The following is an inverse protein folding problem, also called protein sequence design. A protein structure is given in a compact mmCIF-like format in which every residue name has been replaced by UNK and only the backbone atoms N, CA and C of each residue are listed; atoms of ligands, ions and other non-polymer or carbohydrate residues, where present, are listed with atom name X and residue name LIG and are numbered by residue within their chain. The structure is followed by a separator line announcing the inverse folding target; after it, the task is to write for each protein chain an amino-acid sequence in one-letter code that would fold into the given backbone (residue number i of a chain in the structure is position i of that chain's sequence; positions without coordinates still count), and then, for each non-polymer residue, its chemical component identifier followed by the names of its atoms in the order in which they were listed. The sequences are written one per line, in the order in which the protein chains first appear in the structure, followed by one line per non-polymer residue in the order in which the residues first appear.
data_IF_030442840777
#
_entry.id   IF_030442840777
#
_cell.length_a   1.000
_cell.length_b   1.000
_cell.length_c   1.000
_cell.angle_alpha   90.00
_cell.angle_beta   90.00
_cell.angle_gamma   90.00
#
_symmetry.space_group_name_H-M   'P 1'
#
loop_
_entity.id
_entity.type
_entity.pdbx_description
1 polymer ?
#
# COMPACT_ATOMS: atom_id res chain seq x y z
N UNK A 1 -14.70 9.76 -2.94
CA UNK A 1 -14.54 9.44 -1.39
C UNK A 1 -13.34 10.16 -1.25
N UNK A 2 -13.27 11.81 0.03
CA UNK A 2 -12.47 12.32 -0.05
C UNK A 2 -11.42 11.28 0.99
N UNK A 3 -11.28 11.23 1.05
CA UNK A 3 -10.57 10.09 2.30
C UNK A 3 -9.26 9.06 1.62
N UNK A 4 -9.63 8.33 -0.16
CA UNK A 4 -8.64 7.91 -0.97
C UNK A 4 -7.64 8.07 -1.01
N UNK A 5 -7.59 9.87 -1.25
CA UNK A 5 -6.18 10.57 -1.10
C UNK A 5 -5.37 10.72 -0.09
N UNK A 6 -5.87 10.75 1.18
CA UNK A 6 -5.54 10.83 2.72
C UNK A 6 -4.52 9.09 2.83
N UNK A 7 -6.16 8.61 2.63
CA UNK A 7 -5.09 7.09 2.62
C UNK A 7 -3.80 6.36 1.85
N UNK A 8 -4.03 6.75 0.48
CA UNK A 8 -3.14 6.37 -0.50
C UNK A 8 -1.72 7.50 -0.27
N UNK A 9 -1.47 8.77 0.46
CA UNK A 9 -0.69 9.30 0.65
C UNK A 9 0.26 8.81 1.26
N UNK A 10 -0.79 8.46 2.79
CA UNK A 10 -0.24 8.29 4.38
C UNK A 10 0.84 7.29 4.13
N UNK A 11 0.10 5.88 3.50
CA UNK A 11 1.30 4.66 2.94
C UNK A 11 2.51 4.89 2.52
N UNK A 12 2.10 5.33 1.05
CA UNK A 12 3.53 6.04 0.12
C UNK A 12 4.33 6.67 1.01
N UNK A 13 3.88 7.25 1.76
CA UNK A 13 4.77 8.55 2.91
C UNK A 13 5.31 7.38 3.63
N UNK A 14 4.69 6.42 4.39
CA UNK A 14 5.80 5.88 5.49
C UNK A 14 6.54 4.44 4.59
N UNK A 15 6.21 4.19 3.29
CA UNK A 15 7.34 3.29 2.66
C UNK A 15 8.38 4.02 2.23
N UNK A 16 7.67 5.23 2.27
CA UNK A 16 9.70 6.49 1.82
C UNK A 16 9.86 6.50 2.84
N UNK A 17 9.47 6.94 3.69
CA UNK A 17 10.31 7.15 5.05
C UNK A 17 11.06 5.67 5.65
N UNK A 18 10.51 4.50 5.96
CA UNK A 18 10.58 3.11 6.14
C UNK A 18 11.90 3.43 5.05
N UNK A 19 12.10 3.62 3.60
CA UNK A 19 13.42 2.99 2.50
C UNK A 19 14.33 4.11 3.23
N UNK A 20 13.63 5.01 3.76
CA UNK A 20 14.70 6.32 3.73
C UNK A 20 15.49 6.50 5.20
N UNK A 21 14.88 5.48 6.06
CA UNK A 21 15.68 5.05 7.29
C UNK A 21 16.26 3.99 7.42
N UNK A 22 15.72 3.14 6.52
CA UNK A 22 16.56 1.79 6.17
C UNK A 22 17.99 2.03 5.30
N UNK A 23 17.70 2.81 4.40
CA UNK A 23 19.12 3.40 3.61
C UNK A 23 20.12 4.34 4.83
N UNK A 24 19.06 5.16 5.40
CA UNK A 24 20.38 5.81 6.48
C UNK A 24 21.04 4.54 7.34
N UNK A 25 20.08 4.02 8.19
CA UNK A 25 20.97 3.17 9.01
C UNK A 25 22.51 2.15 8.04
N UNK A 26 21.90 1.40 6.82
CA UNK A 26 22.74 0.92 6.11
C UNK A 26 24.63 1.77 5.96
N UNK A 27 23.86 3.02 5.35
CA UNK A 27 24.95 3.87 5.29
C UNK A 27 25.61 4.09 6.76
N UNK A 28 24.91 4.68 7.41
CA UNK A 28 25.22 4.75 8.96
C UNK A 28 26.02 3.74 9.55
N UNK A 29 26.12 2.71 9.26
CA UNK A 29 26.49 1.35 9.66
C UNK A 29 28.00 0.87 8.81
N UNK A 30 27.92 0.99 7.59
CA UNK A 30 28.59 1.10 6.21
C UNK A 30 30.04 2.32 6.87
N UNK A 31 29.85 3.17 7.30
CA UNK A 31 30.62 4.32 7.57
C UNK A 31 31.18 4.11 9.54
N UNK A 32 30.44 3.28 10.11
CA UNK A 32 30.87 2.93 11.53
C UNK A 32 31.92 2.01 11.26
N UNK A 33 32.14 1.33 10.15
CA UNK A 33 33.21 0.14 10.00
C UNK A 33 34.17 0.55 9.17
N UNK A 34 34.38 2.36 9.00
CA UNK A 34 35.51 2.69 7.69
C UNK A 34 36.47 2.43 8.98
N UNK A 35 37.50 2.28 8.56
CA UNK A 35 38.80 2.31 9.38
C UNK A 35 39.13 3.83 9.39
N UNK A 36 39.24 4.75 10.54
CA UNK A 36 39.74 6.10 10.58
C UNK A 36 40.96 6.21 10.66
N UNK A 37 41.93 7.10 9.84
CA UNK A 37 43.50 6.79 9.71
C UNK A 37 43.71 7.29 10.91
N UNK A 38 44.31 6.35 11.67
CA UNK A 38 44.56 7.20 13.19
C UNK A 38 45.95 7.89 12.39
N UNK A 39 45.63 9.39 12.51
CA UNK A 39 47.18 10.22 12.41
C UNK A 39 47.65 10.59 14.02
N UNK A 40 47.91 9.23 14.95
CA UNK A 40 49.07 9.36 16.08
C UNK A 40 48.93 8.30 16.62
N UNK A 41 50.52 8.37 17.09
CA UNK A 41 51.22 6.77 17.35
C UNK A 41 50.62 6.90 19.29
N UNK A 42 49.61 5.90 19.32
CA UNK A 42 49.46 6.06 20.99
C UNK A 42 49.51 3.82 20.67
N UNK A 43 50.00 3.27 20.63
CA UNK A 43 49.68 1.84 21.86
C UNK A 43 48.71 1.57 22.16
N UNK A 44 47.33 1.79 21.60
CA UNK A 44 46.14 1.41 22.06
C UNK A 44 45.77 0.17 22.26
N UNK A 45 45.15 -0.30 23.56
CA UNK A 45 44.87 -1.61 23.14
C UNK A 45 44.39 -2.38 22.93
N UNK A 46 43.84 -3.57 23.04
CA UNK A 46 43.21 -4.24 21.72
C UNK A 46 41.62 -4.10 22.72
N UNK A 47 41.59 -3.82 23.77
CA UNK A 47 40.00 -3.93 24.00
C UNK A 47 39.62 -2.34 24.25
N UNK A 48 40.43 -1.46 23.87
CA UNK A 48 40.06 -0.23 23.55
C UNK A 48 39.78 -0.12 22.19
N UNK A 49 40.61 -0.65 21.21
CA UNK A 49 39.88 -0.84 19.76
C UNK A 49 38.27 -1.33 19.68
N UNK A 50 38.12 -2.14 20.52
CA UNK A 50 36.84 -3.03 20.76
C UNK A 50 35.94 -2.08 21.01
N UNK A 51 35.75 -1.43 22.32
CA UNK A 51 34.81 -0.64 22.94
C UNK A 51 34.97 0.59 21.73
N UNK A 52 35.95 1.43 20.82
CA UNK A 52 35.27 2.50 20.13
C UNK A 52 34.73 2.21 18.84
N UNK A 53 34.89 0.53 18.50
CA UNK A 53 34.28 -0.03 17.20
C UNK A 53 33.09 -0.26 17.65
N UNK A 54 32.45 -0.54 18.90
CA UNK A 54 31.62 -0.70 19.90
C UNK A 54 30.45 0.33 19.77
N UNK A 55 31.03 1.66 20.32
CA UNK A 55 30.42 2.94 20.37
C UNK A 55 30.44 3.62 19.21
N UNK A 56 30.82 3.39 18.08
CA UNK A 56 30.83 3.81 16.96
C UNK A 56 29.49 3.24 15.95
N UNK A 57 29.14 1.80 16.34
CA UNK A 57 28.14 0.97 15.55
C UNK A 57 26.62 1.21 16.63
N UNK A 58 26.96 1.55 17.62
CA UNK A 58 25.42 1.87 18.84
C UNK A 58 25.40 3.81 18.37
N UNK A 59 26.29 4.46 17.94
CA UNK A 59 25.87 5.48 17.96
C UNK A 59 25.29 6.10 16.33
N UNK A 60 25.81 5.14 15.30
CA UNK A 60 25.46 4.64 13.97
C UNK A 60 24.34 4.42 14.42
N UNK A 61 23.53 3.06 14.54
CA UNK A 61 22.45 2.80 14.98
C UNK A 61 20.88 3.29 15.56
N UNK A 62 21.37 4.53 17.07
CA UNK A 62 20.39 4.50 17.85
C UNK A 62 19.22 5.53 16.83
N UNK A 63 19.42 5.93 16.36
CA UNK A 63 18.57 7.09 15.77
C UNK A 63 17.92 6.59 14.33
N UNK A 64 18.67 6.20 13.51
CA UNK A 64 18.08 5.59 12.79
C UNK A 64 17.02 4.47 12.95
N UNK A 65 17.69 3.37 14.35
CA UNK A 65 16.86 2.56 14.72
C UNK A 65 15.59 2.73 15.68
N UNK A 66 15.83 3.54 16.17
CA UNK A 66 14.50 4.04 16.94
C UNK A 66 13.59 4.31 16.12
N UNK A 67 13.69 5.71 14.86
CA UNK A 67 12.59 5.79 13.93
C UNK A 67 12.19 4.71 13.22
N UNK A 68 12.98 3.59 12.61
CA UNK A 68 12.24 2.58 12.36
C UNK A 68 11.41 1.76 13.35
N UNK A 69 11.81 1.50 14.24
CA UNK A 69 10.49 0.99 15.44
C UNK A 69 9.19 1.97 15.09
N UNK A 70 9.68 3.26 15.41
CA UNK A 70 8.12 4.55 15.54
C UNK A 70 7.72 3.94 13.73
N UNK A 71 7.91 4.05 12.87
CA UNK A 71 7.36 3.68 11.99
C UNK A 71 6.69 2.38 11.57
N UNK A 72 7.57 1.23 12.21
CA UNK A 72 7.18 -0.06 12.62
C UNK A 72 5.65 -0.08 13.10
N UNK A 73 6.07 0.58 13.98
CA UNK A 73 4.48 0.87 15.05
C UNK A 73 3.13 1.44 14.40
N UNK A 74 3.84 2.47 13.25
CA UNK A 74 2.79 3.39 13.04
C UNK A 74 2.07 2.24 11.95
N UNK A 75 2.87 1.16 10.71
CA UNK A 75 2.28 0.70 10.43
C UNK A 75 1.93 -0.55 10.74
N UNK A 76 1.70 -0.74 12.21
CA UNK A 76 1.30 -1.78 12.99
C UNK A 76 -0.15 -1.47 13.07
N UNK A 77 -0.02 0.11 13.82
CA UNK A 77 -1.60 0.45 14.02
C UNK A 77 -2.31 0.33 12.46
N UNK A 78 -2.15 1.07 11.74
CA UNK A 78 -2.47 1.03 10.44
C UNK A 78 -3.39 -0.06 9.93
N UNK A 79 -2.52 -1.05 9.91
CA UNK A 79 -2.41 -2.76 9.23
C UNK A 79 -3.77 -3.26 10.86
N UNK A 80 -3.94 -2.94 12.05
CA UNK A 80 -4.77 -3.06 12.81
C UNK A 80 -5.88 -2.58 12.82
N UNK A 81 -5.87 -1.28 12.22
CA UNK A 81 -7.30 -0.60 11.92
C UNK A 81 -7.51 -0.96 10.70
N UNK A 82 -7.18 -1.60 9.62
CA UNK A 82 -7.77 -2.02 8.44
C UNK A 82 -8.27 -3.64 8.62
N UNK A 83 -7.76 -4.60 9.69
CA UNK A 83 -8.38 -5.63 10.21
C UNK A 83 -9.70 -5.28 10.77
N UNK A 84 -9.73 -3.81 11.74
CA UNK A 84 -10.92 -3.89 12.41
C UNK A 84 -12.12 -2.75 11.30
N UNK A 85 -11.75 -2.95 10.37
CA UNK A 85 -12.55 -2.72 9.33
C UNK A 85 -12.77 -3.59 8.54
N UNK A 86 -12.65 -5.02 8.41
CA UNK A 86 -12.69 -6.28 7.42
C UNK A 86 -14.50 -6.27 7.44
N UNK A 87 -14.79 -6.58 6.48
CA UNK A 87 -16.24 -6.95 6.21
C UNK A 87 -16.73 -8.05 6.56
N UNK A 88 -17.36 -8.34 7.10
CA UNK A 88 -17.45 -9.89 7.68
C UNK A 88 -17.81 -10.79 6.19
N UNK A 89 -18.59 -9.68 5.54
CA UNK A 89 -18.74 -10.94 4.45
C UNK A 89 -17.73 -10.53 3.21
N UNK A 90 -16.92 -11.32 3.11
CA UNK A 90 -15.77 -11.32 2.20
C UNK A 90 -16.09 -11.51 0.58
N UNK A 91 -17.19 -12.83 0.67
CA UNK A 91 -17.52 -12.63 -1.05
C UNK A 91 -18.97 -12.44 -1.27
N UNK A 92 -18.89 -11.39 -2.31
CA UNK A 92 -20.34 -10.90 -3.14
C UNK A 92 -21.33 -12.02 -3.07
N UNK A 93 -22.42 -11.92 -2.57
CA UNK A 93 -23.66 -13.09 -3.40
C UNK A 93 -23.65 -13.08 -4.78
N UNK A 94 -24.70 -13.93 -5.32
CA UNK A 94 -24.86 -14.41 -6.37
C UNK A 94 -25.26 -13.30 -7.20
N UNK A 95 -26.15 -12.51 -6.69
CA UNK A 95 -27.01 -11.32 -7.12
C UNK A 95 -26.04 -10.31 -7.05
N UNK A 96 -25.02 -9.75 -6.22
CA UNK A 96 -23.71 -8.81 -6.13
C UNK A 96 -23.39 -9.13 -7.35
N UNK A 97 -22.65 -10.30 -7.78
CA UNK A 97 -21.99 -10.66 -8.95
C UNK A 97 -22.79 -10.43 -9.90
N UNK A 98 -23.72 -10.78 -10.32
CA UNK A 98 -24.70 -10.64 -11.55
C UNK A 98 -24.95 -9.34 -11.76
N UNK A 99 -25.31 -8.52 -10.91
CA UNK A 99 -25.23 -7.03 -11.29
C UNK A 99 -24.14 -6.37 -11.53
N UNK A 100 -23.26 -6.47 -10.48
CA UNK A 100 -21.52 -6.06 -10.77
C UNK A 100 -21.35 -6.56 -12.42
N UNK A 101 -21.81 -7.18 -12.70
CA UNK A 101 -20.96 -7.95 -14.13
C UNK A 101 -22.06 -7.31 -15.06
N UNK A 102 -23.15 -7.18 -14.85
CA UNK A 102 -23.97 -6.98 -16.25
C UNK A 102 -23.96 -5.52 -15.85
N UNK A 103 -23.42 -4.67 -15.02
CA UNK A 103 -23.17 -3.15 -15.21
C UNK A 103 -21.80 -2.79 -15.50
N UNK A 104 -20.72 -4.15 -15.79
CA UNK A 104 -19.84 -3.66 -16.63
C UNK A 104 -20.09 -4.26 -18.24
N UNK A 105 -20.93 -4.48 -18.57
CA UNK A 105 -21.35 -5.28 -19.96
C UNK A 105 -20.48 -7.04 -20.05
N UNK A 106 -20.16 -7.18 -19.32
CA UNK A 106 -19.19 -8.25 -18.77
C UNK A 106 -18.09 -8.05 -19.39
N UNK A 107 -17.29 -6.92 -19.54
CA UNK A 107 -16.23 -6.53 -20.16
C UNK A 107 -15.23 -6.04 -18.47
N UNK A 108 -13.57 -6.62 -18.73
CA UNK A 108 -13.38 -5.69 -17.74
C UNK A 108 -13.19 -4.12 -17.66
N UNK A 109 -13.27 -4.01 -16.26
CA UNK A 109 -13.25 -2.15 -15.62
C UNK A 109 -11.83 -2.02 -15.28
N UNK A 110 -10.94 -2.86 -15.10
CA UNK A 110 -9.80 -2.82 -14.81
C UNK A 110 -8.71 -2.34 -16.20
N UNK A 111 -7.61 -1.28 -15.69
CA UNK A 111 -7.01 -1.01 -16.88
C UNK A 111 -5.93 -2.14 -17.22
N UNK A 112 -5.81 -1.83 -18.35
CA UNK A 112 -4.63 -2.21 -19.56
C UNK A 112 -4.01 -1.23 -19.40
N UNK A 113 -2.56 -1.05 -20.24
CA UNK A 113 -1.44 -0.08 -20.07
C UNK A 113 -2.38 1.40 -21.28
N UNK A 114 -1.25 2.08 -20.37
CA UNK A 114 -1.60 3.55 -20.95
C UNK A 114 -3.13 4.39 -20.34
N UNK A 115 -3.32 3.53 -18.91
CA UNK A 115 -4.72 3.69 -18.32
C UNK A 115 -5.76 3.68 -19.28
N UNK A 116 -6.29 2.68 -20.09
CA UNK A 116 -7.33 2.45 -21.12
C UNK A 116 -8.16 0.69 -20.12
N UNK A 117 -9.20 0.96 -20.49
CA UNK A 117 -10.32 -0.12 -20.24
C UNK A 117 -9.67 -1.29 -20.89
N UNK A 118 -9.66 -2.12 -20.24
CA UNK A 118 -8.55 -3.90 -20.63
C UNK A 118 -10.09 -4.37 -21.47
N UNK A 119 -9.38 -4.71 -22.64
CA UNK A 119 -10.59 -5.12 -23.98
C UNK A 119 -11.21 -7.00 -22.93
N UNK A 120 -10.55 -7.44 -22.39
CA UNK A 120 -10.86 -8.94 -21.95
C UNK A 120 -12.33 -8.80 -22.03
N UNK A 121 -12.45 -9.77 -21.16
CA UNK A 121 -14.09 -10.30 -20.80
C UNK A 121 -13.76 -10.31 -19.43
N UNK A 122 -14.82 -9.62 -18.63
CA UNK A 122 -14.41 -9.94 -16.99
C UNK A 122 -15.23 -11.34 -16.91
N UNK A 123 -14.07 -11.92 -15.81
CA UNK A 123 -14.55 -13.10 -15.14
C UNK A 123 -14.47 -13.51 -13.70
N UNK A 124 -14.04 -12.37 -13.03
CA UNK A 124 -14.27 -11.89 -11.87
C UNK A 124 -14.39 -10.97 -10.80
N UNK A 125 -15.72 -10.51 -9.71
CA UNK A 125 -15.89 -9.75 -9.49
C UNK A 125 -14.66 -9.39 -8.37
N UNK A 126 -13.94 -8.45 -8.40
CA UNK A 126 -13.13 -7.63 -7.31
C UNK A 126 -13.57 -6.53 -6.50
N UNK A 127 -12.68 -6.71 -5.59
CA UNK A 127 -12.98 -4.84 -4.52
C UNK A 127 -12.49 -3.94 -5.45
N UNK A 128 -12.40 -2.72 -5.59
CA UNK A 128 -11.39 -1.57 -6.38
C UNK A 128 -10.83 -1.18 -4.66
N UNK A 129 -11.45 -1.33 -3.51
CA UNK A 129 -10.39 -1.14 -2.95
C UNK A 129 -10.76 -2.31 -2.14
N UNK A 130 -9.46 -2.52 -1.16
CA UNK A 130 -9.20 -4.40 -0.95
C UNK A 130 -9.92 -4.67 0.18
N UNK A 131 -10.43 -5.89 0.12
CA UNK A 131 -10.86 -6.20 1.14
C UNK A 131 -10.46 -6.33 2.47
N UNK A 132 -9.00 -6.99 2.62
CA UNK A 132 -7.95 -6.71 3.60
C UNK A 132 -7.64 -5.74 4.01
N UNK A 133 -8.07 -4.56 3.51
CA UNK A 133 -7.89 -2.91 3.78
C UNK A 133 -8.75 -2.18 4.24
N UNK A 134 -10.19 -3.27 4.83
CA UNK A 134 -11.40 -2.76 4.95
C UNK A 134 -12.09 -1.93 3.76
N UNK A 135 -12.79 -2.99 2.80
CA UNK A 135 -12.82 -2.35 1.30
C UNK A 135 -14.25 -2.66 2.05
N UNK A 136 -15.16 -2.55 1.61
CA UNK A 136 -16.92 -3.18 1.79
C UNK A 136 -17.08 -3.95 0.38
N UNK A 137 -17.79 -5.26 1.21
CA UNK A 137 -18.36 -6.11 -0.11
C UNK A 137 -20.09 -5.53 -0.48
N UNK A 138 -19.63 -4.25 -1.09
CA UNK A 138 -21.05 -3.34 -1.90
C UNK A 138 -20.55 -3.85 -3.21
N UNK A 139 -22.06 -3.52 -3.55
CA UNK A 139 -22.05 -3.05 -5.26
C UNK A 139 -20.93 -1.72 -5.74
N UNK A 140 -20.83 -0.61 -4.51
CA UNK A 140 -19.91 0.75 -4.92
C UNK A 140 -18.41 0.23 -5.16
N UNK A 141 -17.76 -1.02 -4.24
CA UNK A 141 -16.78 -1.36 -4.04
C UNK A 141 -16.15 -2.11 -5.25
N UNK A 142 -17.49 -3.11 -5.89
CA UNK A 142 -17.14 -4.04 -6.88
C UNK A 142 -16.82 -3.60 -8.07
N UNK A 143 -15.94 -3.91 -8.62
CA UNK A 143 -15.07 -4.11 -10.30
C UNK A 143 -15.32 -5.47 -11.05
N UNK A 144 -15.82 -5.39 -12.10
CA UNK A 144 -15.48 -6.51 -12.90
C UNK A 144 -14.10 -6.72 -13.78
N UNK A 145 -13.67 -8.23 -13.57
CA UNK A 145 -11.98 -7.67 -13.61
C UNK A 145 -11.94 -9.35 -14.42
N UNK A 146 -10.94 -9.33 -15.16
CA UNK A 146 -10.48 -10.36 -16.05
C UNK A 146 -9.23 -10.76 -15.14
N UNK A 147 -8.92 -12.48 -15.03
CA UNK A 147 -7.69 -13.19 -13.89
C UNK A 147 -6.63 -12.40 -14.23
N UNK A 148 -6.51 -11.17 -15.33
CA UNK A 148 -4.88 -10.63 -15.39
C UNK A 148 -4.90 -9.70 -14.36
N UNK A 149 -5.63 -8.69 -14.47
CA UNK A 149 -5.87 -7.39 -14.19
C UNK A 149 -6.15 -7.87 -12.76
N UNK A 150 -6.97 -8.57 -12.06
CA UNK A 150 -7.15 -8.99 -10.99
C UNK A 150 -5.54 -9.57 -10.01
N UNK A 151 -5.10 -10.14 -10.75
CA UNK A 151 -4.06 -10.89 -10.02
C UNK A 151 -2.58 -10.03 -9.95
N UNK A 152 -3.04 -9.07 -11.51
CA UNK A 152 -1.66 -7.94 -11.28
C UNK A 152 -2.12 -6.74 -10.42
N UNK A 153 -3.54 -6.25 -9.91
CA UNK A 153 -3.78 -5.56 -8.95
C UNK A 153 -3.20 -6.37 -7.35
N UNK A 154 -3.48 -7.34 -7.04
CA UNK A 154 -3.72 -7.97 -5.73
C UNK A 154 -4.67 -6.97 -4.42
N UNK A 155 -3.61 -6.87 -3.61
CA UNK A 155 -3.93 -6.68 -2.35
C UNK A 155 -3.54 -4.78 -2.16
N UNK A 156 -3.20 -4.14 -3.80
CA UNK A 156 -2.79 -3.05 -3.50
C UNK A 156 -4.40 -1.73 -3.20
N UNK A 157 -3.38 -0.77 -2.13
CA UNK A 157 -4.43 0.43 -2.58
C UNK A 157 -4.79 1.15 -3.82
N UNK A 158 -5.68 1.65 -4.43
CA UNK A 158 -5.81 2.20 -5.97
C UNK A 158 -5.23 3.19 -5.19
N UNK A 159 -4.70 4.28 -6.21
CA UNK A 159 -4.30 5.59 -6.44
C UNK A 159 -5.55 6.43 -6.82
N UNK A 160 -5.52 7.65 -6.02
CA UNK A 160 -6.62 8.92 -6.47
C UNK A 160 -6.75 8.63 -7.75
N UNK A 161 -5.53 9.26 -8.80
CA UNK A 161 -6.30 8.63 -10.28
C UNK A 161 -6.57 7.68 -11.27
N UNK A 162 -6.59 6.68 -9.72
CA UNK A 162 -7.10 5.08 -10.72
C UNK A 162 -8.25 5.44 -10.87
N UNK A 163 -8.85 5.84 -9.39
CA UNK A 163 -9.88 5.87 -8.64
C UNK A 163 -10.87 6.59 -9.92
N UNK A 164 -10.30 8.22 -10.45
CA UNK A 164 -10.89 8.72 -11.09
C UNK A 164 -11.11 8.38 -12.08
N UNK A 165 -10.17 7.83 -12.78
CA UNK A 165 -10.00 7.53 -14.46
C UNK A 165 -11.32 6.24 -14.27
N UNK A 166 -11.47 5.25 -13.86
CA UNK A 166 -12.69 4.45 -13.10
C UNK A 166 -13.81 4.95 -12.92
N UNK A 167 -13.98 5.89 -12.34
CA UNK A 167 -15.20 6.70 -12.12
C UNK A 167 -15.67 7.52 -13.72
N UNK A 168 -14.25 8.19 -14.36
CA UNK A 168 -14.65 8.73 -15.32
C UNK A 168 -15.35 7.81 -16.89
N UNK A 169 -14.75 6.72 -16.49
CA UNK A 169 -15.35 5.65 -17.46
C UNK A 169 -16.14 5.00 -17.56
N UNK A 170 -16.62 5.26 -16.37
CA UNK A 170 -17.87 4.55 -16.05
C UNK A 170 -19.25 5.82 -15.98
N UNK A 171 -19.22 6.78 -16.52
CA UNK A 171 -19.96 7.83 -17.55
C UNK A 171 -20.16 7.05 -18.83
N UNK A 172 -19.03 6.88 -19.33
CA UNK A 172 -18.89 6.02 -20.36
C UNK A 172 -20.20 5.07 -21.08
N UNK A 173 -20.15 3.96 -19.87
CA UNK A 173 -20.96 2.60 -20.06
C UNK A 173 -21.67 2.67 -19.07
N UNK A 174 -21.75 3.16 -18.10
CA UNK A 174 -23.74 3.24 -16.98
C UNK A 174 -24.41 4.19 -17.65
N UNK A 175 -25.34 3.28 -16.81
CA UNK A 175 -26.80 3.82 -17.54
C UNK A 175 -27.01 5.49 -16.88
N UNK A 176 -27.52 5.99 -17.27
CA UNK A 176 -27.87 7.85 -16.16
C UNK A 176 -28.41 7.26 -15.43
N UNK A 177 -27.81 8.08 -14.05
CA UNK A 177 -27.79 7.97 -12.37
C UNK A 177 -27.55 6.73 -11.74
N UNK A 178 -26.91 5.90 -12.22
CA UNK A 178 -26.18 4.84 -11.81
C UNK A 178 -24.71 5.43 -10.80
N UNK A 179 -24.95 4.84 -9.64
CA UNK A 179 -23.68 5.19 -8.56
C UNK A 179 -22.39 4.82 -10.09
N UNK A 180 -21.28 6.02 -9.61
CA UNK A 180 -20.02 6.23 -10.60
C UNK A 180 -18.95 5.78 -9.87
N UNK A 181 -19.66 6.63 -8.25
CA UNK A 181 -18.46 6.22 -7.26
C UNK A 181 -18.00 4.87 -6.95
N UNK A 182 -16.49 4.87 -6.94
CA UNK A 182 -16.24 3.70 -6.45
C UNK A 182 -15.09 3.49 -5.57
N UNK A 183 -15.35 2.15 -4.66
CA UNK A 183 -14.06 2.08 -3.38
C UNK A 183 -14.56 2.35 -2.39
N UNK A 184 -15.73 1.69 -2.29
CA UNK A 184 -16.36 1.91 -0.35
C UNK A 184 -15.79 0.83 0.30
N UNK A 185 -15.57 1.70 1.61
CA UNK A 185 -15.55 0.99 2.49
C UNK A 185 -16.13 1.00 4.05
N UNK A 186 -15.86 0.25 4.44
CA UNK A 186 -16.61 -0.26 6.06
C UNK A 186 -15.89 0.71 6.93
N UNK A 187 -16.68 1.15 7.55
CA UNK A 187 -16.81 2.43 9.10
C UNK A 187 -15.76 1.49 9.74
N UNK A 188 -15.35 2.65 10.78
CA UNK A 188 -14.77 2.08 12.09
C UNK A 188 -15.99 1.30 13.04
N UNK A 189 -15.95 0.71 13.22
CA UNK A 189 -17.10 0.13 14.39
C UNK A 189 -16.57 1.46 15.50
#
# INVERSE_FOLDING_TARGET
MKDLKRIYWTRVGLRLAFAATMMWLAVSLALAFIPKTSAGTKTSTVSEVFRGMVDGVVAAVILPGLLAIVLTVIAGVITARDVRRRDPARRFTRQQRREGMARAGGQCEMEAGLGRRCSRPAEHGDHFYPWSKGGSTSLQNFVASCARCNRAKGARVPSPRQQERLERRRLGYLAPGAALSVGERQPLP
#
